data_IF_177043628484
#
_entry.id   IF_177043628484
#
_cell.length_a   1.000
_cell.length_b   1.000
_cell.length_c   1.000
_cell.angle_alpha   90.00
_cell.angle_beta   90.00
_cell.angle_gamma   90.00
#
_symmetry.space_group_name_H-M   'P 1'
#
loop_
_entity.id
_entity.type
_entity.pdbx_description
1 polymer ?
#
# COMPACT_ATOMS: atom_id res chain seq x y z
N UNK A 1 5.41 -34.61 -2.86
CA UNK A 1 6.72 -34.26 -2.90
C UNK A 1 7.46 -34.32 -4.22
N UNK A 2 7.97 -33.41 -4.44
CA UNK A 2 8.71 -32.87 -6.11
C UNK A 2 10.09 -34.25 -5.73
N UNK A 3 10.28 -35.12 -7.07
CA UNK A 3 11.57 -36.02 -7.12
C UNK A 3 12.64 -35.44 -6.99
N UNK A 4 13.31 -36.10 -5.67
CA UNK A 4 14.93 -35.35 -5.41
C UNK A 4 15.83 -35.81 -6.43
N UNK A 5 15.63 -36.72 -6.79
CA UNK A 5 16.34 -37.47 -8.14
C UNK A 5 16.38 -36.93 -9.23
N UNK A 6 15.95 -36.10 -9.92
CA UNK A 6 15.57 -35.56 -10.77
C UNK A 6 16.65 -34.67 -11.09
N UNK A 7 17.28 -34.57 -12.74
CA UNK A 7 17.86 -33.59 -12.74
C UNK A 7 17.16 -32.50 -13.00
N UNK A 8 18.08 -31.35 -12.61
CA UNK A 8 17.35 -29.70 -12.96
C UNK A 8 17.21 -29.66 -14.35
N UNK A 9 16.45 -28.84 -14.23
CA UNK A 9 16.36 -28.29 -16.20
C UNK A 9 17.27 -27.32 -16.17
N UNK A 10 18.20 -27.43 -17.98
CA UNK A 10 19.07 -26.50 -18.15
C UNK A 10 18.71 -25.14 -17.98
N UNK A 11 19.55 -24.18 -17.70
CA UNK A 11 19.55 -23.29 -17.14
C UNK A 11 18.93 -22.15 -18.03
N UNK A 12 19.41 -22.11 -19.01
CA UNK A 12 19.13 -21.41 -20.63
C UNK A 12 17.17 -21.30 -20.54
N UNK A 13 16.85 -22.41 -20.37
CA UNK A 13 15.36 -22.52 -20.27
C UNK A 13 14.61 -22.28 -19.46
N UNK A 14 15.01 -22.26 -18.04
CA UNK A 14 14.67 -21.90 -17.05
C UNK A 14 14.53 -20.20 -16.52
N UNK A 15 16.09 -19.90 -17.38
CA UNK A 15 16.48 -18.24 -16.90
C UNK A 15 15.58 -17.46 -17.34
N UNK A 16 14.69 -17.62 -18.35
CA UNK A 16 13.82 -16.43 -18.68
C UNK A 16 12.40 -16.23 -18.18
N UNK A 17 12.38 -17.08 -17.30
CA UNK A 17 11.05 -17.62 -17.16
C UNK A 17 11.10 -17.12 -15.18
N UNK A 18 12.29 -17.28 -14.43
CA UNK A 18 12.66 -17.19 -13.11
C UNK A 18 13.00 -15.02 -13.35
N UNK A 19 13.95 -14.93 -14.20
CA UNK A 19 13.89 -13.21 -14.64
C UNK A 19 12.33 -12.61 -14.63
N UNK A 20 11.37 -13.06 -15.54
CA UNK A 20 10.39 -12.39 -15.18
C UNK A 20 9.18 -12.76 -14.21
N UNK A 21 9.30 -13.94 -13.36
CA UNK A 21 8.62 -14.03 -12.04
C UNK A 21 9.04 -13.66 -10.89
N UNK A 22 10.30 -12.91 -10.73
CA UNK A 22 11.46 -12.41 -10.32
C UNK A 22 11.27 -10.82 -10.28
N UNK A 23 11.00 -10.18 -11.56
CA UNK A 23 10.57 -8.91 -11.52
C UNK A 23 8.80 -8.58 -11.61
N UNK A 24 8.06 -9.21 -11.21
CA UNK A 24 7.16 -9.57 -10.12
C UNK A 24 7.04 -9.66 -9.29
N UNK A 25 7.97 -9.06 -8.67
CA UNK A 25 8.29 -9.71 -6.57
C UNK A 25 7.48 -10.81 -6.48
N UNK A 26 7.40 -11.64 -6.89
CA UNK A 26 6.91 -13.15 -6.36
C UNK A 26 7.79 -13.38 -5.67
N UNK A 27 7.41 -14.35 -4.51
CA UNK A 27 8.00 -15.33 -3.50
C UNK A 27 8.76 -16.33 -3.78
N UNK A 28 10.12 -16.88 -3.25
CA UNK A 28 10.88 -18.13 -4.51
C UNK A 28 10.02 -19.25 -4.19
N UNK A 29 9.03 -19.47 -3.01
CA UNK A 29 7.50 -20.53 -2.86
C UNK A 29 7.20 -20.55 -4.24
N UNK A 30 6.20 -19.09 -4.36
CA UNK A 30 5.46 -19.07 -5.58
C UNK A 30 5.91 -19.40 -6.99
N UNK A 31 7.66 -18.60 -6.91
CA UNK A 31 8.40 -18.81 -8.02
C UNK A 31 8.27 -20.51 -8.27
N UNK A 32 8.72 -20.90 -7.45
CA UNK A 32 8.74 -22.51 -7.55
C UNK A 32 7.64 -23.09 -7.79
N UNK A 33 6.39 -22.63 -7.42
CA UNK A 33 4.97 -23.47 -7.91
C UNK A 33 4.54 -22.80 -9.35
N UNK A 34 5.05 -21.94 -9.95
CA UNK A 34 5.17 -21.18 -11.40
C UNK A 34 5.98 -21.96 -12.42
N UNK A 35 7.19 -22.42 -11.59
CA UNK A 35 7.85 -22.37 -12.99
C UNK A 35 7.56 -24.17 -12.60
N UNK A 36 6.97 -24.81 -12.34
CA UNK A 36 6.24 -26.07 -12.77
C UNK A 36 5.25 -26.57 -13.36
N UNK A 37 4.84 -24.94 -13.74
CA UNK A 37 3.87 -24.96 -15.03
C UNK A 37 4.69 -24.63 -16.76
N UNK A 38 6.14 -24.53 -16.33
CA UNK A 38 6.93 -24.53 -17.74
C UNK A 38 7.84 -25.32 -17.74
N UNK A 39 8.25 -26.63 -16.60
CA UNK A 39 8.94 -27.70 -16.68
C UNK A 39 8.22 -28.65 -17.24
N UNK A 40 9.15 -29.48 -18.20
CA UNK A 40 8.10 -31.03 -18.07
C UNK A 40 9.15 -31.59 -16.78
N UNK A 41 7.95 -32.10 -15.60
CA UNK A 41 7.71 -32.41 -14.53
C UNK A 41 8.12 -34.22 -14.20
N UNK A 42 7.72 -34.58 -15.35
CA UNK A 42 8.17 -35.84 -15.80
C UNK A 42 9.68 -36.17 -16.03
N UNK A 43 10.79 -35.04 -16.58
CA UNK A 43 12.06 -35.45 -17.32
C UNK A 43 12.80 -34.59 -15.93
N UNK A 44 12.46 -33.04 -15.46
CA UNK A 44 13.02 -32.03 -14.56
C UNK A 44 12.25 -32.40 -13.26
N UNK A 45 12.91 -31.43 -12.42
CA UNK A 45 12.86 -31.26 -10.87
C UNK A 45 13.56 -30.25 -10.31
N UNK A 46 12.53 -29.09 -9.71
CA UNK A 46 12.98 -27.86 -9.12
C UNK A 46 12.69 -28.43 -8.08
N UNK A 47 13.42 -28.37 -6.53
CA UNK A 47 13.09 -28.02 -5.24
C UNK A 47 13.57 -26.67 -5.19
N UNK A 48 13.08 -26.30 -4.36
CA UNK A 48 13.05 -24.98 -3.41
C UNK A 48 14.55 -24.32 -2.96
N UNK A 49 15.71 -25.74 -2.34
CA UNK A 49 17.07 -25.72 -2.25
C UNK A 49 18.08 -25.35 -3.23
N UNK A 50 17.37 -26.03 -4.27
CA UNK A 50 18.06 -26.20 -5.39
C UNK A 50 17.69 -24.80 -6.68
N UNK A 51 16.91 -24.34 -6.59
CA UNK A 51 16.47 -22.82 -6.99
C UNK A 51 16.85 -21.55 -6.00
N UNK A 52 16.83 -21.81 -4.54
CA UNK A 52 17.61 -20.51 -4.33
C UNK A 52 19.12 -21.03 -4.68
N UNK A 53 19.90 -21.65 -4.82
CA UNK A 53 21.03 -21.99 -5.34
C UNK A 53 21.46 -21.82 -6.57
N UNK A 54 20.59 -21.57 -7.76
CA UNK A 54 20.48 -20.50 -9.09
C UNK A 54 20.18 -20.08 -9.21
N UNK A 55 19.54 -19.03 -8.19
CA UNK A 55 19.08 -17.71 -8.18
C UNK A 55 19.93 -17.36 -8.04
N UNK A 56 20.46 -17.51 -6.44
CA UNK A 56 22.12 -16.91 -6.24
C UNK A 56 23.10 -16.76 -7.06
N UNK A 57 23.59 -17.72 -8.13
CA UNK A 57 24.33 -17.60 -9.14
C UNK A 57 24.07 -17.07 -10.21
N UNK A 58 22.11 -16.81 -10.28
CA UNK A 58 22.47 -15.47 -10.95
C UNK A 58 22.29 -14.12 -10.59
N UNK A 59 22.45 -14.22 -9.50
CA UNK A 59 22.99 -12.82 -8.80
C UNK A 59 21.51 -12.19 -8.02
N UNK A 60 20.66 -13.06 -8.06
CA UNK A 60 19.52 -12.71 -7.76
C UNK A 60 19.00 -12.80 -6.24
N UNK A 61 19.85 -11.96 -5.82
CA UNK A 61 19.91 -11.88 -3.91
C UNK A 61 18.42 -11.32 -3.23
N UNK A 62 17.90 -11.87 -2.40
CA UNK A 62 16.97 -11.02 -1.58
C UNK A 62 17.43 -10.09 -0.36
N UNK A 63 17.07 -9.46 0.37
CA UNK A 63 17.04 -8.31 1.43
C UNK A 63 17.77 -8.82 2.43
N UNK A 64 17.79 -10.68 2.85
CA UNK A 64 18.63 -10.82 4.20
C UNK A 64 20.05 -11.18 3.66
N UNK A 65 20.37 -11.20 2.12
CA UNK A 65 21.50 -11.49 1.65
C UNK A 65 22.32 -10.30 1.36
N UNK A 66 21.53 -9.26 0.56
CA UNK A 66 21.99 -8.09 0.24
C UNK A 66 22.44 -6.97 1.63
N UNK A 67 21.89 -7.08 2.45
CA UNK A 67 22.40 -6.78 3.69
C UNK A 67 22.51 -5.03 3.75
N UNK A 68 21.66 -4.20 3.09
CA UNK A 68 21.89 -2.56 2.73
C UNK A 68 21.32 -1.77 3.88
N UNK A 69 22.18 -1.06 4.21
CA UNK A 69 22.61 0.39 5.27
C UNK A 69 21.69 1.17 4.47
N UNK A 70 21.41 2.26 5.89
CA UNK A 70 20.98 3.53 5.09
C UNK A 70 21.83 4.42 4.38
N UNK A 71 23.27 4.10 4.46
CA UNK A 71 24.43 4.75 3.76
C UNK A 71 24.46 4.40 2.60
N UNK A 72 23.50 2.93 2.23
CA UNK A 72 24.37 1.95 0.70
C UNK A 72 23.35 2.51 -0.16
N UNK A 73 22.17 2.87 0.76
CA UNK A 73 20.83 3.08 0.02
C UNK A 73 20.60 4.99 -1.01
N UNK A 74 21.31 5.41 -0.57
CA UNK A 74 21.44 7.05 0.13
C UNK A 74 21.73 7.40 -1.81
N UNK A 75 22.93 7.06 -2.38
CA UNK A 75 22.84 7.54 -3.56
C UNK A 75 21.45 7.08 -4.61
N UNK A 76 21.32 5.70 -4.63
CA UNK A 76 19.97 5.53 -5.15
C UNK A 76 18.60 6.25 -4.93
N UNK A 77 18.35 7.03 -3.18
CA UNK A 77 17.35 7.76 -3.27
C UNK A 77 17.40 8.73 -3.60
N UNK A 78 18.78 9.57 -3.58
CA UNK A 78 18.80 10.85 -4.26
C UNK A 78 18.48 10.79 -5.75
N UNK A 79 18.89 9.72 -6.56
CA UNK A 79 18.18 9.57 -7.66
C UNK A 79 16.44 9.46 -8.17
N UNK A 80 16.17 8.79 -7.12
CA UNK A 80 14.90 8.53 -7.13
C UNK A 80 13.95 9.38 -6.55
N UNK A 81 14.33 9.90 -5.38
CA UNK A 81 13.27 11.56 -5.14
C UNK A 81 12.47 12.48 -5.63
N UNK A 82 13.59 12.66 -6.55
CA UNK A 82 13.04 13.61 -7.23
C UNK A 82 12.20 13.57 -8.28
N UNK A 83 11.91 12.49 -8.86
CA UNK A 83 11.17 11.90 -9.57
C UNK A 83 9.81 11.16 -9.10
N UNK A 84 10.22 10.93 -7.85
CA UNK A 84 9.08 10.68 -6.76
C UNK A 84 8.53 11.01 -5.50
N UNK A 85 8.60 12.51 -5.66
CA UNK A 85 8.35 13.23 -4.50
C UNK A 85 7.36 12.76 -3.58
N UNK A 86 6.76 12.37 -3.83
CA UNK A 86 5.24 11.60 -2.60
C UNK A 86 5.68 10.62 -2.42
N UNK A 87 6.41 9.56 -2.89
CA UNK A 87 6.74 8.16 -2.55
C UNK A 87 6.53 7.84 -1.16
N UNK A 88 5.98 7.00 -0.64
CA UNK A 88 6.17 6.71 0.68
C UNK A 88 7.05 4.96 0.65
N UNK A 89 7.18 4.85 2.02
CA UNK A 89 8.25 3.47 2.35
C UNK A 89 8.37 2.56 1.14
N UNK A 90 6.52 1.74 1.62
CA UNK A 90 5.87 0.87 0.47
C UNK A 90 6.48 0.97 -1.22
N UNK A 91 6.17 2.62 -1.71
CA UNK A 91 6.30 2.83 -2.98
C UNK A 91 7.65 2.45 -3.41
N UNK A 92 8.60 3.13 -2.10
CA UNK A 92 10.34 3.55 -2.49
C UNK A 92 10.88 2.24 -2.82
N UNK A 93 10.26 0.99 -1.80
CA UNK A 93 11.00 -0.60 -1.73
C UNK A 93 10.41 -1.10 -3.29
N UNK A 94 9.53 -0.92 -3.69
CA UNK A 94 9.10 -0.95 -4.93
C UNK A 94 10.24 -0.75 -5.97
N UNK A 95 10.48 0.58 -6.16
CA UNK A 95 11.03 1.31 -6.98
C UNK A 95 11.97 1.39 -6.86
N UNK A 96 13.09 0.99 -5.91
CA UNK A 96 14.41 0.32 -5.27
C UNK A 96 14.61 -0.90 -5.97
N UNK A 97 13.59 -1.71 -5.88
CA UNK A 97 13.63 -3.14 -6.17
C UNK A 97 13.51 -3.13 -7.97
N UNK A 98 13.01 -2.38 -8.72
CA UNK A 98 12.28 -2.23 -10.39
C UNK A 98 13.84 -1.39 -10.78
N UNK A 99 13.77 0.08 -10.36
CA UNK A 99 14.98 0.87 -11.24
C UNK A 99 16.29 0.32 -10.94
N UNK A 100 16.84 -0.36 -9.62
CA UNK A 100 17.72 -0.17 -8.75
C UNK A 100 17.87 -2.13 -8.55
N UNK A 101 17.25 -2.75 -8.92
CA UNK A 101 17.43 -3.76 -8.25
C UNK A 101 17.86 -4.68 -6.82
N UNK A 102 17.82 -3.18 -6.11
CA UNK A 102 17.51 -3.34 -4.55
C UNK A 102 16.77 -4.00 -3.72
N UNK A 103 16.76 -4.91 -2.99
CA UNK A 103 15.71 -5.53 -2.29
C UNK A 103 15.60 -5.51 -0.69
N UNK A 104 15.65 -4.12 0.04
CA UNK A 104 15.53 -3.54 0.86
C UNK A 104 14.58 -3.76 1.86
N UNK A 105 14.97 -3.52 3.10
CA UNK A 105 14.14 -3.95 4.26
C UNK A 105 13.18 -2.81 4.75
N UNK A 106 12.01 -3.04 4.89
CA UNK A 106 11.15 -2.12 5.44
C UNK A 106 11.43 -0.60 6.58
N UNK A 107 12.38 -1.39 7.41
CA UNK A 107 12.89 -0.81 8.67
C UNK A 107 14.15 -0.18 8.06
N UNK A 108 14.84 -0.25 7.09
CA UNK A 108 15.69 0.56 6.56
C UNK A 108 15.46 1.64 6.40
N UNK A 109 14.39 1.71 5.25
CA UNK A 109 13.83 2.57 4.48
C UNK A 109 12.98 3.74 5.79
N UNK A 110 12.48 2.68 6.53
CA UNK A 110 11.95 4.09 7.58
C UNK A 110 12.82 4.38 8.53
N UNK A 111 13.73 4.17 8.84
CA UNK A 111 14.97 4.96 9.91
C UNK A 111 15.68 5.70 8.50
N UNK A 112 15.75 5.89 7.03
CA UNK A 112 16.48 6.58 6.15
C UNK A 112 15.27 7.82 6.74
N UNK A 113 14.36 7.28 6.23
CA UNK A 113 13.07 8.77 6.01
C UNK A 113 12.70 9.42 7.75
N UNK A 114 12.99 8.72 8.90
CA UNK A 114 13.28 9.58 9.89
C UNK A 114 14.23 10.09 10.33
N UNK A 115 15.41 9.81 9.55
CA UNK A 115 16.90 10.56 9.25
C UNK A 115 17.03 11.61 8.74
N UNK A 116 16.46 11.32 7.72
CA UNK A 116 16.63 12.45 6.71
C UNK A 116 15.37 13.13 6.13
N UNK A 117 14.57 12.50 6.18
CA UNK A 117 12.99 13.24 5.75
C UNK A 117 11.99 13.45 6.52
N UNK A 118 12.29 13.89 8.16
CA UNK A 118 11.01 13.84 9.30
C UNK A 118 10.05 14.62 9.28
N UNK A 119 10.39 15.95 8.08
CA UNK A 119 9.26 16.76 7.78
C UNK A 119 7.89 15.93 6.84
N UNK A 120 8.34 15.59 5.65
CA UNK A 120 7.43 14.78 5.02
C UNK A 120 7.30 13.79 5.48
N UNK A 121 7.76 12.83 6.41
CA UNK A 121 6.61 11.82 7.23
C UNK A 121 5.81 12.93 7.97
N UNK A 122 6.07 13.74 8.64
CA UNK A 122 5.27 14.57 9.81
C UNK A 122 3.90 15.17 9.19
N UNK A 123 4.36 15.61 7.60
CA UNK A 123 3.10 15.90 6.83
C UNK A 123 2.24 15.21 6.44
N UNK A 124 2.75 13.96 6.07
CA UNK A 124 1.56 12.95 5.24
C UNK A 124 0.93 12.27 7.09
N UNK A 125 1.48 12.37 8.17
CA UNK A 125 0.67 12.08 9.17
C UNK A 125 -0.17 12.94 9.35
N UNK A 126 0.06 14.15 9.46
CA UNK A 126 -0.71 15.29 9.82
C UNK A 126 -2.56 15.49 8.89
N UNK A 127 -2.35 14.49 7.64
CA UNK A 127 -2.99 13.89 6.29
C UNK A 127 -4.11 13.31 6.95
N UNK A 128 -3.91 12.43 8.33
CA UNK A 128 -4.78 11.51 8.69
C UNK A 128 -5.94 11.83 8.81
N UNK A 129 -7.44 10.94 8.79
CA UNK A 129 -8.31 11.72 9.63
C UNK A 129 -7.69 11.27 11.51
N UNK A 130 -8.22 12.09 12.70
CA UNK A 130 -8.12 12.23 13.22
C UNK A 130 -9.46 12.02 13.83
N UNK A 131 -9.36 10.98 15.43
CA UNK A 131 -10.33 10.17 15.90
C UNK A 131 -10.92 11.96 16.63
N UNK A 132 -12.47 12.21 16.20
CA UNK A 132 -12.85 13.39 17.64
C UNK A 132 -13.72 12.73 18.20
N UNK A 133 -13.56 12.72 19.58
CA UNK A 133 -14.71 12.47 20.31
C UNK A 133 -15.60 13.56 20.50
N UNK A 134 -17.39 13.42 20.68
CA UNK A 134 -18.05 14.42 21.13
C UNK A 134 -18.62 14.05 22.29
N UNK A 135 -19.14 14.92 22.74
CA UNK A 135 -20.04 15.28 24.06
C UNK A 135 -21.82 15.56 23.68
N UNK A 136 -22.66 14.66 24.30
CA UNK A 136 -23.85 15.56 23.54
C UNK A 136 -24.73 15.27 24.96
N UNK A 137 -25.32 16.48 25.01
CA UNK A 137 -26.65 16.11 26.29
C UNK A 137 -27.91 15.76 26.27
N UNK A 138 -27.90 14.53 24.83
CA UNK A 138 -29.14 13.72 24.63
C UNK A 138 -29.23 13.28 22.87
N UNK A 139 -29.78 12.58 23.19
CA UNK A 139 -30.27 11.83 21.61
C UNK A 139 -30.64 12.91 20.70
N UNK A 140 -30.13 12.72 19.45
CA UNK A 140 -30.24 13.86 18.48
C UNK A 140 -29.79 15.07 18.45
N UNK A 141 -29.02 15.44 19.68
CA UNK A 141 -28.17 16.67 19.93
C UNK A 141 -27.09 16.65 18.98
N UNK A 142 -26.28 15.82 18.84
CA UNK A 142 -25.44 15.93 17.60
C UNK A 142 -25.10 14.47 16.49
N UNK A 143 -25.23 15.16 15.34
CA UNK A 143 -25.23 14.47 13.80
C UNK A 143 -23.59 14.16 13.68
N UNK A 144 -23.31 12.98 13.19
CA UNK A 144 -21.35 12.92 12.45
C UNK A 144 -22.30 12.64 11.14
N UNK A 145 -21.82 13.59 10.18
CA UNK A 145 -22.42 13.14 9.09
C UNK A 145 -20.82 13.03 8.22
N UNK A 146 -20.68 12.22 7.68
CA UNK A 146 -19.87 11.18 6.50
C UNK A 146 -20.65 10.95 5.12
N UNK A 147 -19.09 11.71 4.29
CA UNK A 147 -19.62 11.28 3.06
C UNK A 147 -18.49 10.16 2.07
N UNK A 148 -19.84 9.22 1.66
CA UNK A 148 -18.88 8.11 0.96
C UNK A 148 -18.94 8.12 -0.86
N UNK A 149 -17.52 8.77 -1.46
CA UNK A 149 -17.44 8.59 -2.60
C UNK A 149 -16.95 7.81 -3.64
N UNK A 150 -16.90 6.15 -2.88
CA UNK A 150 -17.05 5.01 -3.91
C UNK A 150 -17.61 5.56 -5.20
N UNK A 151 -19.26 6.17 -5.26
CA UNK A 151 -20.11 6.02 -7.01
C UNK A 151 -20.08 7.81 -7.12
N UNK A 152 -18.80 8.18 -7.06
CA UNK A 152 -18.56 9.77 -7.18
C UNK A 152 -18.41 9.74 -8.61
N UNK A 153 -17.78 8.07 -9.52
CA UNK A 153 -17.42 8.03 -10.92
C UNK A 153 -18.92 7.85 -11.48
N UNK A 154 -20.11 7.75 -11.18
CA UNK A 154 -21.40 7.91 -11.62
C UNK A 154 -22.15 8.74 -11.06
N UNK A 155 -21.82 9.95 -10.93
CA UNK A 155 -22.36 11.68 -10.18
C UNK A 155 -23.25 11.16 -9.11
N UNK A 156 -22.96 10.35 -8.72
CA UNK A 156 -23.65 10.28 -7.14
C UNK A 156 -22.40 10.29 -5.74
N UNK A 157 -23.27 11.33 -4.74
CA UNK A 157 -22.70 11.24 -3.81
C UNK A 157 -23.56 10.39 -2.22
N UNK A 158 -22.73 9.67 -1.55
CA UNK A 158 -23.81 8.85 -0.41
C UNK A 158 -23.59 9.84 1.02
N UNK A 159 -24.43 10.55 1.63
CA UNK A 159 -24.17 10.97 2.85
C UNK A 159 -24.78 10.16 3.84
N UNK A 160 -24.44 10.04 4.82
CA UNK A 160 -24.84 9.02 6.03
C UNK A 160 -24.25 9.98 7.17
N UNK A 161 -25.87 10.23 7.68
CA UNK A 161 -26.12 10.91 9.12
C UNK A 161 -25.89 10.29 10.66
N UNK A 162 -25.11 9.86 11.23
CA UNK A 162 -25.35 9.19 12.48
C UNK A 162 -25.32 9.66 14.14
N UNK A 163 -26.65 9.71 14.50
CA UNK A 163 -26.52 10.46 15.94
C UNK A 163 -25.41 9.62 17.08
N UNK A 164 -25.39 11.12 17.55
CA UNK A 164 -24.89 10.85 19.04
C UNK A 164 -25.35 11.01 20.30
N UNK A 165 -25.09 10.41 21.34
CA UNK A 165 -24.41 8.97 21.31
C UNK A 165 -24.99 8.04 20.88
N UNK A 166 -24.17 7.24 20.03
CA UNK A 166 -23.80 6.20 19.91
C UNK A 166 -25.00 5.31 20.34
N UNK A 167 -25.82 5.23 21.14
CA UNK A 167 -26.46 3.88 21.76
C UNK A 167 -27.25 3.11 20.97
N UNK A 168 -28.33 3.62 20.29
CA UNK A 168 -29.01 4.17 19.19
C UNK A 168 -28.59 3.93 18.13
N UNK A 169 -27.96 3.17 17.04
CA UNK A 169 -27.32 3.31 15.56
C UNK A 169 -28.62 3.37 14.93
N UNK A 170 -29.23 4.76 15.01
CA UNK A 170 -29.94 4.82 13.91
C UNK A 170 -29.07 5.77 12.91
N UNK A 171 -29.90 5.09 11.12
CA UNK A 171 -28.90 6.17 10.23
C UNK A 171 -30.16 6.78 9.56
N UNK A 172 -29.78 8.06 9.72
CA UNK A 172 -30.42 9.02 8.87
C UNK A 172 -30.85 9.48 7.18
N UNK A 173 -31.28 8.62 6.57
CA UNK A 173 -31.27 9.01 5.19
C UNK A 173 -32.10 9.83 4.76
N UNK A 174 -31.32 10.95 4.49
CA UNK A 174 -32.11 12.51 4.09
C UNK A 174 -32.59 12.09 2.30
N UNK A 175 -33.32 12.46 1.75
CA UNK A 175 -33.80 12.68 0.08
C UNK A 175 -32.41 13.65 -0.59
N UNK A 176 -32.19 12.77 -1.73
CA UNK A 176 -31.03 13.01 -2.04
C UNK A 176 -31.87 14.80 -3.34
N UNK A 177 -31.02 15.86 -2.47
CA UNK A 177 -31.62 16.90 -2.54
C UNK A 177 -31.62 17.28 -4.11
N UNK A 178 -32.11 17.30 -5.43
CA UNK A 178 -32.34 18.00 -6.11
C UNK A 178 -31.72 19.71 -6.11
N UNK A 179 -30.85 20.12 -6.77
CA UNK A 179 -29.81 21.44 -7.12
C UNK A 179 -31.49 22.12 -7.27
N UNK A 180 -32.02 22.83 -6.21
CA UNK A 180 -33.18 23.92 -6.49
C UNK A 180 -34.11 23.75 -5.36
N UNK A 181 -33.85 24.23 -4.23
CA UNK A 181 -34.37 25.20 -3.27
C UNK A 181 -34.31 26.42 -2.42
N UNK A 182 -34.72 27.67 -2.58
CA UNK A 182 -34.71 28.87 -2.25
C UNK A 182 -34.48 28.69 -0.86
N UNK A 183 -33.42 29.58 0.01
CA UNK A 183 -32.95 29.58 1.21
C UNK A 183 -34.15 30.69 2.04
N UNK A 184 -35.09 30.81 2.36
CA UNK A 184 -35.72 31.73 2.94
C UNK A 184 -36.28 30.55 4.07
N UNK A 185 -36.49 31.51 5.33
CA UNK A 185 -37.20 31.36 6.77
C UNK A 185 -36.64 30.20 7.81
N UNK A 186 -35.99 30.82 8.85
CA UNK A 186 -35.96 29.85 9.97
C UNK A 186 -34.42 29.54 10.87
N UNK A 187 -34.38 30.98 11.72
CA UNK A 187 -33.25 30.65 12.38
C UNK A 187 -32.84 29.20 12.98
N UNK A 188 -31.53 28.99 12.93
CA UNK A 188 -30.70 28.20 13.83
C UNK A 188 -29.30 28.02 13.65
N UNK A 189 -28.67 28.91 14.07
CA UNK A 189 -27.12 28.68 14.98
C UNK A 189 -26.29 27.51 14.11
N UNK A 190 -26.13 28.01 12.62
CA UNK A 190 -25.07 26.94 11.97
C UNK A 190 -23.51 27.78 12.26
N UNK A 191 -23.08 27.78 13.71
CA UNK A 191 -21.75 27.90 13.24
C UNK A 191 -21.01 27.12 12.53
N UNK A 192 -19.66 27.75 11.73
CA UNK A 192 -18.84 27.16 10.67
C UNK A 192 -18.28 25.76 11.46
N UNK A 193 -18.62 24.49 11.35
CA UNK A 193 -18.05 23.53 11.59
C UNK A 193 -17.34 23.07 10.53
N UNK A 194 -16.73 24.39 9.89
CA UNK A 194 -15.24 24.14 9.00
C UNK A 194 -14.50 24.69 9.31
N UNK A 195 -13.88 24.97 10.50
CA UNK A 195 -12.89 25.57 10.49
C UNK A 195 -11.53 24.53 9.69
N UNK A 196 -10.62 25.11 8.78
CA UNK A 196 -9.54 24.60 8.37
C UNK A 196 -8.65 25.15 9.32
N UNK A 197 -8.00 24.05 9.85
CA UNK A 197 -6.81 24.67 11.12
C UNK A 197 -5.75 24.89 10.01
N UNK A 198 -4.92 25.66 9.56
CA UNK A 198 -3.74 25.86 9.03
C UNK A 198 -2.52 25.28 10.18
#
# INVERSE_FOLDING_TARGET
MPNQYKPTSPLDEIAPHILRLWKACLTDKQIVDALQKHIDTERFGIGLTKFVQVRIGMGLQRTRQQGHSIESIREAMLELRPIYPNAGAREMISLLFHEKGMCIARTVIRAYFATYEPELVRERKARRLKRKRFWAAGVNDLFAVDQHDKWLRFGLALHTGIGAPSVTNSVLYGPPDLHNIPYETGQRIMGPCCVYSR
#
